data_IF_566856665827
#
_entry.id   IF_566856665827
#
_cell.length_a   1.000
_cell.length_b   1.000
_cell.length_c   1.000
_cell.angle_alpha   90.00
_cell.angle_beta   90.00
_cell.angle_gamma   90.00
#
_symmetry.space_group_name_H-M   'P 1'
#
loop_
_entity.id
_entity.type
_entity.pdbx_description
1 polymer ?
#
# COMPACT_ATOMS: atom_id res chain seq x y z
N UNK A 1 27.18 -17.33 2.36
CA UNK A 1 25.93 -16.85 3.32
C UNK A 1 25.49 -15.41 2.96
N UNK A 2 25.93 -14.17 3.34
CA UNK A 2 26.04 -13.24 3.28
C UNK A 2 25.11 -12.71 2.01
N UNK A 3 25.60 -13.10 0.67
CA UNK A 3 24.98 -12.45 -0.58
C UNK A 3 23.32 -13.13 -0.62
N UNK A 4 22.51 -14.00 0.01
CA UNK A 4 21.72 -14.70 0.33
C UNK A 4 20.50 -14.05 0.81
N UNK A 5 21.20 -13.14 1.96
CA UNK A 5 20.76 -11.62 2.66
C UNK A 5 20.44 -10.90 2.29
N UNK A 6 21.56 -10.41 1.81
CA UNK A 6 21.69 -8.78 0.92
C UNK A 6 20.46 -9.41 -0.22
N UNK A 7 20.09 -10.06 -0.74
CA UNK A 7 19.09 -10.60 -1.99
C UNK A 7 17.96 -10.58 -1.36
N UNK A 8 17.76 -11.06 0.16
CA UNK A 8 16.54 -11.19 0.51
C UNK A 8 16.08 -9.37 1.01
N UNK A 9 17.04 -8.81 1.62
CA UNK A 9 16.80 -7.03 1.67
C UNK A 9 16.27 -6.74 0.46
N UNK A 10 17.16 -6.74 -0.92
CA UNK A 10 16.98 -6.05 -2.24
C UNK A 10 14.82 -6.25 -2.58
N UNK A 11 14.65 -7.59 -2.15
CA UNK A 11 13.37 -8.07 -2.76
C UNK A 11 12.31 -7.19 -1.29
N UNK A 12 12.66 -6.99 -0.71
CA UNK A 12 11.81 -6.14 0.22
C UNK A 12 11.29 -4.68 -0.45
N UNK A 13 12.53 -4.02 -0.75
CA UNK A 13 12.68 -2.94 -1.31
C UNK A 13 11.21 -2.62 -2.76
N UNK A 14 10.74 -3.60 -2.79
CA UNK A 14 10.05 -3.97 -4.39
C UNK A 14 8.30 -3.58 -3.60
N UNK A 15 7.84 -4.17 -2.33
CA UNK A 15 6.35 -4.01 -1.91
C UNK A 15 6.63 -2.90 -0.40
N UNK A 16 8.21 -2.50 -0.01
CA UNK A 16 8.15 -1.27 0.74
C UNK A 16 7.94 0.12 -0.36
N UNK A 17 7.86 0.12 -1.30
CA UNK A 17 7.70 1.20 -2.28
C UNK A 17 6.32 1.70 -2.27
N UNK A 18 5.77 0.88 -1.75
CA UNK A 18 3.96 1.44 -2.40
C UNK A 18 3.52 1.86 -0.69
N UNK A 19 4.30 2.02 0.92
CA UNK A 19 3.88 2.14 1.65
C UNK A 19 3.73 3.34 2.10
N UNK A 20 4.68 4.64 1.29
CA UNK A 20 4.50 5.96 1.38
C UNK A 20 3.52 6.38 0.84
N UNK A 21 2.93 5.95 -0.42
CA UNK A 21 1.89 6.35 -1.48
C UNK A 21 0.86 6.28 -0.34
N UNK A 22 0.56 4.69 -0.08
CA UNK A 22 -0.78 3.89 1.02
C UNK A 22 -0.56 5.07 2.01
N UNK A 23 0.25 5.13 2.62
CA UNK A 23 -0.11 5.78 4.12
C UNK A 23 -0.36 7.44 3.68
N UNK A 24 0.13 8.35 2.55
CA UNK A 24 -0.29 9.67 2.61
C UNK A 24 -1.42 9.32 2.00
N UNK A 25 -1.98 8.29 0.91
CA UNK A 25 -3.76 8.47 0.70
C UNK A 25 -4.93 7.91 1.77
N UNK A 26 -4.00 6.86 3.09
CA UNK A 26 -5.14 6.92 4.00
C UNK A 26 -4.86 8.44 4.96
N UNK A 27 -3.94 9.00 5.49
CA UNK A 27 -3.48 9.75 6.31
C UNK A 27 -3.89 11.23 5.65
N UNK A 28 -4.38 11.22 4.47
CA UNK A 28 -4.82 12.55 3.83
C UNK A 28 -6.75 12.36 4.14
N UNK A 29 -6.87 10.94 3.65
CA UNK A 29 -8.26 11.25 3.39
C UNK A 29 -8.96 10.94 4.67
N UNK A 30 -8.74 10.41 5.49
CA UNK A 30 -8.94 10.18 6.87
C UNK A 30 -9.10 11.26 7.89
N UNK A 31 -7.71 11.94 7.41
CA UNK A 31 -7.33 13.40 8.56
C UNK A 31 -8.63 14.54 8.09
N UNK A 32 -9.05 14.85 6.67
CA UNK A 32 -9.54 15.51 5.66
C UNK A 32 -11.24 15.55 6.13
N UNK A 33 -11.22 13.75 6.55
CA UNK A 33 -12.62 13.71 6.45
C UNK A 33 -13.31 13.63 7.73
N UNK A 34 -11.96 14.07 9.24
CA UNK A 34 -12.48 13.89 10.45
C UNK A 34 -13.78 15.10 10.88
N UNK A 35 -14.55 14.54 12.00
CA UNK A 35 -15.63 15.91 12.34
C UNK A 35 -14.59 17.10 12.36
N UNK A 36 -14.08 16.64 13.56
CA UNK A 36 -12.97 17.72 13.73
C UNK A 36 -12.10 18.90 12.94
N UNK A 37 -11.65 18.10 11.64
CA UNK A 37 -11.39 18.87 10.45
C UNK A 37 -12.61 19.30 9.58
N UNK A 38 -13.56 18.83 9.44
CA UNK A 38 -14.46 19.72 8.77
C UNK A 38 -14.87 20.77 9.71
N UNK A 39 -15.11 20.68 11.16
CA UNK A 39 -15.32 21.92 11.68
C UNK A 39 -14.35 22.67 11.95
N UNK A 40 -13.06 22.09 11.95
CA UNK A 40 -12.28 23.47 11.21
C UNK A 40 -11.89 24.39 10.05
N UNK A 41 -12.69 23.36 8.87
CA UNK A 41 -12.78 23.80 7.63
C UNK A 41 -13.99 23.24 6.73
N UNK A 42 -14.71 24.52 7.09
CA UNK A 42 -16.03 23.94 6.49
C UNK A 42 -16.92 24.01 4.89
N UNK A 43 -15.37 24.32 4.48
CA UNK A 43 -15.17 23.79 2.82
C UNK A 43 -14.64 22.34 2.24
N UNK A 44 -14.42 22.01 3.55
CA UNK A 44 -14.05 20.40 3.88
C UNK A 44 -15.63 19.51 3.47
N UNK A 45 -16.92 20.00 3.97
CA UNK A 45 -18.25 19.16 4.09
C UNK A 45 -18.57 19.28 2.48
N UNK A 46 -18.47 19.61 1.68
CA UNK A 46 -18.65 19.51 0.34
C UNK A 46 -18.73 18.18 -0.47
N UNK A 47 -20.26 17.83 -0.59
CA UNK A 47 -20.10 16.29 -0.49
C UNK A 47 -19.54 15.45 -1.97
N UNK A 48 -19.05 16.56 -3.29
CA UNK A 48 -18.11 15.55 -3.93
C UNK A 48 -16.33 16.32 -3.21
N UNK A 49 -16.35 16.74 -2.57
CA UNK A 49 -14.64 16.75 -2.04
C UNK A 49 -14.55 15.84 -0.91
N UNK A 50 -15.94 15.53 -0.06
CA UNK A 50 -15.78 14.85 0.79
C UNK A 50 -15.61 13.28 0.43
N UNK A 51 -16.28 12.86 -0.72
CA UNK A 51 -16.99 11.62 -1.38
C UNK A 51 -15.13 11.60 -2.13
N UNK A 52 -14.54 12.64 -2.41
CA UNK A 52 -13.02 12.13 -3.18
C UNK A 52 -11.97 11.68 -1.95
N UNK A 53 -12.12 12.27 -1.10
CA UNK A 53 -11.67 12.30 0.11
C UNK A 53 -11.56 10.57 0.91
N UNK A 54 -12.53 10.21 1.06
CA UNK A 54 -13.18 9.38 1.57
C UNK A 54 -12.55 8.26 0.33
N UNK A 55 -12.42 8.13 -0.89
CA UNK A 55 -12.21 7.26 -1.54
C UNK A 55 -10.86 7.24 -1.22
N UNK A 56 -10.16 8.15 -1.35
CA UNK A 56 -8.67 8.25 -0.99
C UNK A 56 -8.16 7.20 -0.03
N UNK A 57 -9.38 7.70 1.09
CA UNK A 57 -8.82 6.68 2.70
C UNK A 57 -8.61 5.74 2.28
N UNK A 58 -9.82 5.15 1.32
CA UNK A 58 -10.47 4.19 1.17
C UNK A 58 -9.06 3.03 0.62
N UNK A 59 -8.53 3.47 -0.45
CA UNK A 59 -7.98 3.17 -1.42
C UNK A 59 -6.60 3.29 -0.81
N UNK A 60 -5.89 3.89 0.29
CA UNK A 60 -4.97 3.82 1.36
C UNK A 60 -5.07 2.52 2.29
N UNK A 61 -5.92 2.61 2.68
CA UNK A 61 -6.35 1.37 3.29
C UNK A 61 -6.80 0.01 3.27
N UNK A 62 -7.17 -0.55 2.01
CA UNK A 62 -7.09 -1.62 0.73
C UNK A 62 -5.43 -2.04 0.76
N UNK A 63 -4.59 -1.02 0.45
CA UNK A 63 -3.17 -1.79 0.63
C UNK A 63 -2.67 -1.89 1.36
N UNK A 64 -3.29 -1.61 2.93
CA UNK A 64 -2.36 -1.63 4.25
C UNK A 64 -3.36 -3.26 4.47
N UNK A 65 -4.53 -3.14 4.17
CA UNK A 65 -5.58 -4.71 4.41
C UNK A 65 -4.60 -5.57 3.84
N UNK A 66 -4.33 -5.64 2.61
CA UNK A 66 -3.61 -6.41 1.87
C UNK A 66 -2.22 -6.69 1.52
N UNK A 67 -1.46 -5.57 2.70
CA UNK A 67 -0.21 -6.28 2.85
C UNK A 67 0.65 -7.36 2.92
N UNK A 68 -0.20 -7.90 3.25
CA UNK A 68 0.38 -9.67 3.64
C UNK A 68 0.62 -10.02 2.32
N UNK A 69 -0.64 -9.88 1.76
CA UNK A 69 -0.47 -10.25 -0.04
C UNK A 69 -0.04 -10.10 -0.61
N UNK A 70 0.52 -8.52 -0.77
CA UNK A 70 1.47 -7.32 -1.95
C UNK A 70 2.85 -7.66 -1.60
N UNK A 71 3.33 -7.91 0.10
CA UNK A 71 4.71 -8.53 0.37
C UNK A 71 4.83 -9.71 -0.21
N UNK A 72 3.77 -11.06 -0.01
CA UNK A 72 4.18 -12.17 -0.74
C UNK A 72 4.57 -12.78 -1.97
N UNK A 73 3.82 -11.14 -2.90
CA UNK A 73 3.93 -11.64 -4.35
C UNK A 73 5.13 -10.84 -4.77
N UNK A 74 5.94 -9.77 -3.88
CA UNK A 74 6.36 -8.80 -4.55
C UNK A 74 8.20 -9.80 -3.94
N UNK A 75 7.68 -10.02 -2.61
CA UNK A 75 9.41 -11.17 -2.17
C UNK A 75 9.40 -12.27 -2.78
N UNK A 76 8.33 -12.73 -3.26
CA UNK A 76 8.15 -13.89 -4.74
C UNK A 76 9.08 -13.35 -6.18
N UNK A 77 8.45 -12.48 -6.65
CA UNK A 77 9.44 -11.56 -7.63
C UNK A 77 10.31 -10.91 -7.37
N UNK A 78 10.60 -10.93 -6.07
CA UNK A 78 12.12 -10.07 -5.89
C UNK A 78 13.45 -10.87 -5.26
N UNK A 79 12.71 -12.31 -5.19
CA UNK A 79 13.89 -13.32 -5.30
C UNK A 79 13.81 -13.83 -6.42
N UNK A 80 12.75 -13.80 -7.23
CA UNK A 80 13.31 -14.81 -8.31
C UNK A 80 13.81 -14.55 -9.52
N UNK A 81 15.00 -15.61 -10.16
CA UNK A 81 16.22 -15.27 -10.59
C UNK A 81 15.67 -15.30 -12.27
N UNK A 82 14.56 -15.58 -12.35
CA UNK A 82 13.79 -15.47 -13.99
C UNK A 82 12.20 -15.46 -13.66
N UNK A 83 11.39 -15.89 -14.99
CA UNK A 83 9.89 -15.76 -15.12
C UNK A 83 9.05 -14.74 -13.79
N UNK A 84 9.61 -13.85 -13.55
CA UNK A 84 9.22 -12.96 -12.55
C UNK A 84 7.19 -12.81 -12.19
N UNK A 85 7.02 -13.01 -13.27
CA UNK A 85 5.25 -13.16 -13.76
C UNK A 85 4.96 -14.41 -12.76
N UNK A 86 5.48 -15.54 -13.14
CA UNK A 86 5.19 -17.11 -12.81
C UNK A 86 5.45 -17.07 -10.94
N UNK A 87 6.54 -16.51 -10.64
CA UNK A 87 6.81 -16.18 -9.73
C UNK A 87 6.75 -15.56 -8.39
N UNK A 88 5.32 -14.18 -9.03
CA UNK A 88 4.35 -13.47 -8.35
C UNK A 88 3.25 -14.39 -8.05
N UNK A 89 2.71 -15.04 -9.09
CA UNK A 89 1.70 -15.51 -8.94
C UNK A 89 1.63 -17.13 -8.38
N UNK A 90 2.54 -17.82 -8.39
CA UNK A 90 3.08 -18.60 -6.91
C UNK A 90 2.81 -17.97 -5.28
N UNK A 91 3.67 -16.65 -5.57
CA UNK A 91 3.67 -16.18 -4.27
C UNK A 91 2.14 -16.06 -3.83
N UNK A 92 1.43 -15.38 -4.48
CA UNK A 92 0.04 -15.18 -4.33
C UNK A 92 -0.76 -16.29 -4.30
N UNK A 93 -0.56 -17.27 -4.83
CA UNK A 93 -0.94 -18.54 -4.56
C UNK A 93 -0.81 -19.42 -3.02
N UNK A 94 0.36 -18.89 -3.09
CA UNK A 94 0.83 -19.95 -1.55
C UNK A 94 0.32 -18.92 0.10
N UNK A 95 0.32 -17.71 -0.43
CA UNK A 95 -0.52 -16.84 0.77
C UNK A 95 -1.54 -17.33 1.43
#
# INVERSE_FOLDING_TARGET
>A
MFKKFSQLGRAFMLPIAILPVAGLLLGLGGALTNESAINAYPFLDQPWLHTILSIMSYAGNAVFANLALIFAIGIAVGLANGDKGTAGLAGGVAY
#
